data_IF_578194144756
#
_entry.id   IF_578194144756
#
_cell.length_a   1.000
_cell.length_b   1.000
_cell.length_c   1.000
_cell.angle_alpha   90.00
_cell.angle_beta   90.00
_cell.angle_gamma   90.00
#
_symmetry.space_group_name_H-M   'P 1'
#
loop_
_entity.id
_entity.type
_entity.pdbx_description
1 polymer ?
#
# COMPACT_ATOMS: atom_id res chain seq x y z
N UNK A 1 -42.27 18.32 -12.89
CA UNK A 1 -41.05 17.73 -13.62
C UNK A 1 -40.02 17.65 -12.47
N UNK A 2 -39.73 15.84 -12.93
CA UNK A 2 -39.47 15.12 -11.81
C UNK A 2 -37.27 15.90 -11.91
N UNK A 3 -37.10 16.62 -11.01
CA UNK A 3 -35.09 16.87 -10.88
C UNK A 3 -34.82 15.53 -11.11
N UNK A 4 -33.86 15.93 -11.33
CA UNK A 4 -32.61 14.83 -12.13
C UNK A 4 -31.98 14.85 -10.49
N UNK A 5 -31.63 13.13 -10.08
CA UNK A 5 -31.23 12.85 -8.92
C UNK A 5 -29.33 12.81 -9.40
N UNK A 6 -29.30 14.05 -8.94
CA UNK A 6 -27.27 14.56 -8.74
C UNK A 6 -26.82 12.90 -7.78
N UNK A 7 -26.33 12.09 -9.19
CA UNK A 7 -25.29 11.02 -8.14
C UNK A 7 -24.14 12.04 -7.09
N UNK A 8 -24.45 11.44 -5.60
CA UNK A 8 -23.76 12.16 -4.75
C UNK A 8 -22.41 11.15 -4.80
N UNK A 9 -21.58 12.16 -5.26
CA UNK A 9 -19.98 11.55 -5.59
C UNK A 9 -19.39 10.88 -3.59
N UNK A 10 -19.60 10.00 -3.53
CA UNK A 10 -18.79 10.01 -2.39
C UNK A 10 -17.47 10.10 -2.01
N UNK A 11 -17.08 11.54 -1.53
CA UNK A 11 -15.42 11.44 -1.17
C UNK A 11 -15.09 10.24 -0.50
N UNK A 12 -13.48 9.47 -0.56
CA UNK A 12 -12.81 9.17 0.40
C UNK A 12 -11.27 9.33 0.43
N UNK A 13 -10.80 9.39 1.94
CA UNK A 13 -9.71 9.77 1.97
C UNK A 13 -8.97 8.42 2.10
N UNK A 14 -7.82 8.33 1.42
CA UNK A 14 -6.43 7.64 1.20
C UNK A 14 -5.43 8.01 1.75
N UNK A 15 -5.29 7.36 2.82
CA UNK A 15 -3.94 7.36 3.84
C UNK A 15 -2.83 6.18 3.21
N UNK A 16 -1.82 7.02 2.81
CA UNK A 16 -0.60 5.99 2.00
C UNK A 16 0.70 6.30 2.80
N UNK A 17 1.06 5.07 2.51
CA UNK A 17 2.23 4.64 3.30
C UNK A 17 2.94 4.25 1.77
N UNK A 18 4.54 4.79 1.94
CA UNK A 18 5.51 5.14 0.73
C UNK A 18 6.51 4.43 1.52
N UNK A 19 7.65 3.76 0.73
CA UNK A 19 8.30 2.84 0.98
C UNK A 19 9.18 2.26 -0.18
N UNK A 20 10.45 2.38 0.06
CA UNK A 20 12.07 2.11 -1.16
C UNK A 20 13.21 1.53 -0.23
N UNK A 21 13.29 1.19 -1.43
CA UNK A 21 14.95 -0.07 -1.11
C UNK A 21 16.43 0.83 -0.93
N UNK A 22 16.83 0.92 0.30
CA UNK A 22 17.87 1.55 -0.05
C UNK A 22 19.05 1.11 -0.80
N UNK A 23 19.90 2.08 -1.71
CA UNK A 23 20.67 1.22 -2.47
C UNK A 23 20.09 0.40 -3.56
N UNK A 24 19.24 0.14 -3.82
CA UNK A 24 18.52 -0.69 -5.02
C UNK A 24 19.55 -0.35 -6.22
N UNK A 25 19.89 0.77 -7.02
CA UNK A 25 20.29 1.04 -7.90
C UNK A 25 21.61 0.51 -7.88
N UNK A 26 22.27 0.15 -6.58
CA UNK A 26 23.32 -0.44 -6.81
C UNK A 26 23.31 -2.18 -6.82
N UNK A 27 22.48 -2.53 -6.99
CA UNK A 27 22.53 -4.32 -7.38
C UNK A 27 22.02 -4.66 -8.95
N UNK A 28 23.03 -5.54 -8.80
CA UNK A 28 22.26 -6.39 -9.88
C UNK A 28 20.71 -6.40 -10.05
N UNK A 29 20.31 -6.87 -11.03
CA UNK A 29 18.59 -6.79 -11.84
C UNK A 29 18.14 -8.32 -11.00
N UNK A 30 19.25 -9.68 -10.82
CA UNK A 30 18.31 -10.68 -10.17
C UNK A 30 18.20 -10.38 -8.65
N UNK A 31 19.21 -9.72 -8.12
CA UNK A 31 19.14 -8.89 -6.53
C UNK A 31 18.12 -8.43 -6.25
N UNK A 32 17.69 -7.46 -7.36
CA UNK A 32 16.81 -6.13 -7.39
C UNK A 32 15.35 -7.07 -7.24
N UNK A 33 15.02 -7.84 -8.11
CA UNK A 33 13.96 -9.03 -8.14
C UNK A 33 13.73 -9.65 -6.86
N UNK A 34 15.42 -10.02 -6.27
CA UNK A 34 14.71 -10.92 -5.06
C UNK A 34 14.59 -10.06 -4.03
N UNK A 35 14.96 -8.90 -3.66
CA UNK A 35 14.70 -7.73 -2.73
C UNK A 35 13.38 -7.20 -2.61
N UNK A 36 12.58 -7.41 -4.17
CA UNK A 36 11.60 -6.78 -4.64
C UNK A 36 10.53 -7.85 -3.92
N UNK A 37 10.59 -9.11 -4.47
CA UNK A 37 9.89 -10.12 -3.76
C UNK A 37 10.14 -10.08 -2.38
N UNK A 38 10.76 -10.37 -1.60
CA UNK A 38 11.08 -10.06 -0.11
C UNK A 38 10.65 -8.88 0.38
N UNK A 39 10.37 -7.93 -0.16
CA UNK A 39 9.32 -6.74 0.14
C UNK A 39 7.99 -6.95 0.03
N UNK A 40 7.85 -7.71 -0.80
CA UNK A 40 6.43 -7.88 -1.13
C UNK A 40 5.70 -9.11 -0.60
N UNK A 41 6.30 -9.67 0.08
CA UNK A 41 6.29 -10.75 1.17
C UNK A 41 5.97 -9.84 2.46
N UNK A 42 7.07 -9.64 2.64
CA UNK A 42 7.46 -8.73 4.30
C UNK A 42 6.04 -7.89 4.48
N UNK A 43 5.45 -7.23 3.36
CA UNK A 43 4.36 -6.26 3.59
C UNK A 43 3.39 -7.22 3.37
N UNK A 44 3.01 -8.37 2.68
CA UNK A 44 1.80 -9.00 2.62
C UNK A 44 1.32 -9.83 3.28
N UNK A 45 2.54 -9.85 4.87
CA UNK A 45 2.44 -10.69 6.14
C UNK A 45 1.91 -9.94 7.21
N UNK A 46 2.00 -8.31 6.91
CA UNK A 46 1.05 -7.93 7.86
C UNK A 46 -0.21 -7.57 8.41
N UNK A 47 -0.26 -7.25 9.29
CA UNK A 47 -2.11 -7.70 9.64
C UNK A 47 -2.82 -6.60 9.33
N UNK A 48 -2.38 -5.21 9.00
CA UNK A 48 -3.15 -4.34 7.80
C UNK A 48 -3.23 -4.43 6.77
N UNK A 49 -2.52 -4.99 5.83
CA UNK A 49 -2.25 -5.54 4.86
C UNK A 49 -3.50 -6.64 4.61
N UNK A 50 -3.28 -7.16 5.28
CA UNK A 50 -3.86 -8.50 5.18
C UNK A 50 -5.51 -8.57 5.09
N UNK A 51 -6.00 -7.29 6.85
CA UNK A 51 -7.29 -7.02 6.85
C UNK A 51 -7.77 -6.02 6.15
N UNK A 52 -6.76 -4.77 5.53
CA UNK A 52 -7.41 -3.94 4.25
C UNK A 52 -7.43 -4.68 3.06
N UNK A 53 -6.92 -5.22 2.86
CA UNK A 53 -7.29 -6.53 1.24
C UNK A 53 -8.31 -6.87 1.73
N UNK A 54 -8.68 -7.95 2.59
CA UNK A 54 -9.88 -8.30 2.80
C UNK A 54 -11.38 -7.41 3.03
N UNK A 55 -11.45 -6.61 3.48
CA UNK A 55 -12.33 -5.40 3.34
C UNK A 55 -12.28 -4.81 2.30
N UNK A 56 -11.17 -4.87 0.98
CA UNK A 56 -11.22 -3.87 -0.07
C UNK A 56 -11.24 -2.82 -0.17
N UNK A 57 -10.43 -2.28 0.84
CA UNK A 57 -9.86 -1.23 1.29
C UNK A 57 -8.26 -0.82 1.29
N UNK A 58 -7.88 -1.55 0.42
CA UNK A 58 -6.49 -1.61 0.20
C UNK A 58 -6.00 -1.16 -1.45
N UNK A 59 -4.92 -0.52 -2.00
CA UNK A 59 -4.49 -0.27 -3.45
C UNK A 59 -3.05 -0.07 -2.79
N UNK A 60 -2.11 -1.26 -4.01
CA UNK A 60 -1.33 -1.68 -4.02
C UNK A 60 -0.58 -1.44 -4.69
N UNK A 61 0.33 -0.28 -5.34
CA UNK A 61 1.00 -0.04 -6.42
C UNK A 61 2.62 -0.58 -6.47
N UNK A 62 3.31 -1.00 -7.32
CA UNK A 62 4.73 -0.87 -7.03
C UNK A 62 5.59 0.77 -7.82
N UNK A 63 6.02 0.77 -6.97
CA UNK A 63 6.77 2.28 -7.76
C UNK A 63 8.50 2.10 -7.83
N UNK A 64 8.91 1.53 -8.57
CA UNK A 64 10.60 1.64 -9.36
C UNK A 64 10.75 0.47 -8.36
N UNK A 65 12.18 0.82 -7.11
CA UNK A 65 12.41 0.36 -6.40
C UNK A 65 11.73 -0.06 -5.07
N UNK A 66 10.49 0.11 -5.01
CA UNK A 66 9.63 0.69 -3.63
C UNK A 66 8.20 0.35 -3.64
N UNK A 67 7.34 0.57 -2.79
CA UNK A 67 6.04 -0.29 -2.74
C UNK A 67 5.00 1.25 -2.38
N UNK A 68 3.83 1.40 -2.90
CA UNK A 68 2.98 2.58 -2.21
C UNK A 68 1.57 1.51 -1.87
N UNK A 69 1.32 1.88 -0.32
CA UNK A 69 0.12 1.14 -0.37
C UNK A 69 -0.73 2.08 0.17
N UNK A 70 -1.87 2.44 -0.01
CA UNK A 70 -3.19 3.35 0.00
C UNK A 70 -4.23 2.60 0.80
N UNK A 71 -4.37 2.99 1.92
CA UNK A 71 -5.54 2.68 3.02
C UNK A 71 -6.81 3.73 3.15
N UNK A 72 -7.94 2.56 3.06
CA UNK A 72 -9.07 3.98 2.81
C UNK A 72 -10.15 3.17 4.60
N UNK A 73 -9.04 3.01 5.49
CA UNK A 73 -9.98 2.29 6.63
C UNK A 73 -9.37 3.37 7.84
N UNK A 74 -8.11 4.04 7.73
CA UNK A 74 -8.31 4.63 9.00
C UNK A 74 -6.98 5.17 8.57
N UNK A 75 -6.20 7.04 9.47
CA UNK A 75 -5.02 7.05 9.41
C UNK A 75 -4.02 6.19 9.89
N UNK A 76 -4.31 5.51 10.90
CA UNK A 76 -2.69 4.55 11.88
C UNK A 76 -2.93 3.23 11.08
N UNK A 77 -3.50 3.38 10.33
CA UNK A 77 -3.42 1.84 9.27
C UNK A 77 -2.23 1.63 8.82
N UNK A 78 -1.66 2.84 8.03
CA UNK A 78 -0.46 2.99 7.14
C UNK A 78 0.72 2.53 8.13
N UNK A 79 0.77 3.27 9.75
CA UNK A 79 1.69 3.52 10.63
C UNK A 79 1.73 2.19 11.04
N UNK A 80 0.76 1.68 11.34
CA UNK A 80 0.68 0.07 12.37
C UNK A 80 1.78 -0.44 11.43
N UNK A 81 1.05 -0.24 10.16
CA UNK A 81 1.84 -1.89 9.27
C UNK A 81 3.45 -0.93 8.81
N UNK A 82 3.81 0.08 8.28
CA UNK A 82 5.29 0.63 8.92
C UNK A 82 6.20 0.17 10.16
N UNK A 83 5.25 -0.14 11.66
CA UNK A 83 5.70 -0.30 12.54
C UNK A 83 6.39 -2.06 12.27
N UNK A 84 5.21 -2.45 11.78
CA UNK A 84 5.24 -4.35 11.71
C UNK A 84 6.31 -4.53 10.62
N UNK A 85 6.87 -3.81 10.11
CA UNK A 85 7.64 -4.08 8.32
C UNK A 85 8.82 -3.82 8.88
N UNK A 86 9.35 -2.64 9.99
CA UNK A 86 10.14 -2.43 10.44
C UNK A 86 10.79 -3.70 11.69
N UNK A 87 10.20 -4.60 11.90
CA UNK A 87 10.70 -5.82 12.93
C UNK A 87 11.24 -7.14 12.23
#
# INVERSE_FOLDING_TARGET
>A
MPSQTATSVRLQIGHVLFMDLVGYSRLLLDEQRQYMEQLTEIVRRTEQVRSAKEAGKLIRLPVGDGMALVFFDSPEAPVRCAIEISR
#
